data_IF_325418473537
#
_entry.id   IF_325418473537
#
_cell.length_a   1.000
_cell.length_b   1.000
_cell.length_c   1.000
_cell.angle_alpha   90.00
_cell.angle_beta   90.00
_cell.angle_gamma   90.00
#
_symmetry.space_group_name_H-M   'P 1'
#
loop_
_entity.id
_entity.type
_entity.pdbx_description
1 polymer ?
#
# COMPACT_ATOMS: atom_id res chain seq x y z
N UNK A 1 -31.17 16.27 -6.62
CA UNK A 1 -30.30 17.20 -7.06
C UNK A 1 -29.50 18.20 -5.32
N UNK A 2 -28.66 17.99 -5.60
CA UNK A 2 -27.44 18.61 -4.22
C UNK A 2 -27.74 20.46 -4.15
N UNK A 3 -28.13 20.64 -5.69
CA UNK A 3 -28.19 22.37 -6.12
C UNK A 3 -30.14 22.39 -5.93
N UNK A 4 -30.99 21.49 -5.21
CA UNK A 4 -32.23 21.99 -5.38
C UNK A 4 -32.79 23.24 -4.44
N UNK A 5 -33.06 24.25 -4.86
CA UNK A 5 -33.25 25.30 -4.22
C UNK A 5 -33.88 25.14 -2.96
N UNK A 6 -34.63 24.02 -2.91
CA UNK A 6 -35.28 24.43 -1.69
C UNK A 6 -35.15 23.13 -0.15
N UNK A 7 -33.55 22.77 -0.77
CA UNK A 7 -33.21 22.29 0.89
C UNK A 7 -32.47 23.23 1.87
N UNK A 8 -32.67 23.13 2.66
CA UNK A 8 -32.64 23.96 4.40
C UNK A 8 -31.56 24.32 4.17
N UNK A 9 -30.59 24.53 2.92
CA UNK A 9 -29.10 24.91 3.45
C UNK A 9 -28.28 25.69 2.00
N UNK A 10 -27.68 26.17 1.90
CA UNK A 10 -27.10 26.79 0.41
C UNK A 10 -25.84 26.10 0.07
N UNK A 11 -25.66 25.74 -0.98
CA UNK A 11 -24.44 24.43 -0.93
C UNK A 11 -23.81 25.89 -1.62
N UNK A 12 -22.18 26.18 -1.02
CA UNK A 12 -21.10 26.61 -1.77
C UNK A 12 -20.61 26.09 -3.13
N UNK A 13 -19.02 26.22 -3.00
CA UNK A 13 -18.69 25.09 -3.82
C UNK A 13 -18.76 23.73 -3.69
N UNK A 14 -19.04 22.99 -4.79
CA UNK A 14 -19.23 21.60 -5.41
C UNK A 14 -18.08 21.58 -6.24
N UNK A 15 -17.73 20.11 -5.52
CA UNK A 15 -16.42 19.11 -6.65
C UNK A 15 -17.40 17.78 -6.69
N UNK A 16 -16.99 17.98 -7.89
CA UNK A 16 -18.09 16.63 -8.59
C UNK A 16 -16.17 15.35 -8.37
N UNK A 17 -16.68 14.16 -7.62
CA UNK A 17 -15.35 13.16 -7.41
C UNK A 17 -16.47 11.79 -8.31
N UNK A 18 -15.14 10.85 -8.83
CA UNK A 18 -15.55 9.40 -9.19
C UNK A 18 -13.89 8.84 -8.74
N UNK A 19 -13.93 7.68 -8.84
CA UNK A 19 -12.71 6.73 -8.50
C UNK A 19 -12.84 5.85 -9.49
N UNK A 20 -11.70 5.89 -9.97
CA UNK A 20 -11.07 4.85 -11.09
C UNK A 20 -10.71 3.53 -10.52
N UNK A 21 -11.09 2.27 -11.07
CA UNK A 21 -11.40 1.06 -10.24
C UNK A 21 -9.68 0.17 -11.01
N UNK A 22 -9.45 0.61 -12.00
CA UNK A 22 -8.11 0.33 -12.78
C UNK A 22 -7.55 0.75 -14.13
N UNK A 23 -6.77 2.61 -13.17
CA UNK A 23 -6.47 3.47 -13.17
C UNK A 23 -4.87 2.94 -14.33
N UNK A 24 -4.58 1.88 -13.26
CA UNK A 24 -3.09 0.97 -13.56
C UNK A 24 -2.98 0.46 -14.43
N UNK A 25 -4.04 0.14 -15.19
CA UNK A 25 -4.16 -0.40 -16.69
C UNK A 25 -5.08 0.36 -17.57
N UNK A 26 -4.42 1.44 -18.08
CA UNK A 26 -5.08 2.43 -19.13
C UNK A 26 -6.11 1.94 -20.10
N UNK A 27 -5.79 0.90 -20.72
CA UNK A 27 -6.32 -0.04 -21.85
C UNK A 27 -7.91 -0.84 -21.46
N UNK A 28 -7.58 -1.23 -20.21
CA UNK A 28 -8.57 -1.73 -19.89
C UNK A 28 -10.33 -1.31 -19.79
N UNK A 29 -10.73 -2.40 -20.60
CA UNK A 29 -12.24 -1.92 -20.64
C UNK A 29 -13.13 -1.59 -19.51
N UNK A 30 -12.87 -1.41 -18.50
CA UNK A 30 -13.25 -0.25 -17.00
C UNK A 30 -12.77 1.10 -17.15
N UNK A 31 -11.50 0.97 -17.14
CA UNK A 31 -11.07 2.59 -17.25
C UNK A 31 -11.32 3.09 -18.30
N UNK A 32 -11.53 2.92 -19.77
CA UNK A 32 -12.28 3.06 -20.92
C UNK A 32 -14.00 4.09 -20.42
N UNK A 33 -14.53 2.84 -20.01
CA UNK A 33 -15.86 3.18 -19.96
C UNK A 33 -16.21 3.72 -18.38
N UNK A 34 -15.53 3.95 -17.89
CA UNK A 34 -15.17 5.07 -15.83
C UNK A 34 -14.92 6.76 -16.83
N UNK A 35 -13.71 6.44 -17.67
CA UNK A 35 -13.41 7.76 -18.07
C UNK A 35 -14.75 8.53 -18.92
N UNK A 36 -15.58 7.81 -19.89
CA UNK A 36 -16.17 8.32 -20.83
C UNK A 36 -17.79 8.18 -20.02
N UNK A 37 -17.97 7.56 -19.25
CA UNK A 37 -19.08 7.91 -17.76
C UNK A 37 -18.55 9.49 -17.53
N UNK A 38 -17.84 9.13 -16.98
CA UNK A 38 -16.87 10.86 -16.00
C UNK A 38 -17.30 11.99 -17.02
N UNK A 39 -17.07 12.18 -18.52
CA UNK A 39 -16.94 13.06 -19.31
C UNK A 39 -18.40 13.21 -19.37
N UNK A 40 -19.86 12.59 -19.60
CA UNK A 40 -20.84 12.41 -19.86
C UNK A 40 -21.56 13.50 -18.81
N UNK A 41 -20.98 12.67 -17.42
CA UNK A 41 -21.33 13.44 -16.34
C UNK A 41 -21.64 14.39 -15.31
N UNK A 42 -19.94 14.63 -15.53
CA UNK A 42 -19.13 15.77 -14.87
C UNK A 42 -19.62 17.50 -15.61
N UNK A 43 -19.97 18.42 -15.06
CA UNK A 43 -20.25 19.82 -15.42
C UNK A 43 -19.24 20.35 -15.47
N UNK A 44 -18.09 20.29 -16.57
CA UNK A 44 -16.91 21.06 -16.58
C UNK A 44 -17.42 22.57 -16.78
N UNK A 45 -16.58 23.19 -15.65
CA UNK A 45 -16.31 24.71 -15.58
C UNK A 45 -17.76 24.93 -14.72
N UNK A 46 -18.48 24.40 -14.21
CA UNK A 46 -19.11 24.55 -13.36
C UNK A 46 -19.03 24.46 -11.58
N UNK A 47 -18.21 22.88 -11.49
CA UNK A 47 -17.64 22.22 -10.91
C UNK A 47 -16.65 21.72 -10.85
N UNK A 48 -15.56 21.60 -9.45
CA UNK A 48 -14.30 21.62 -9.11
C UNK A 48 -14.41 19.70 -9.77
N UNK A 49 -13.58 19.13 -10.00
CA UNK A 49 -13.21 18.05 -10.03
C UNK A 49 -12.42 17.05 -9.74
N UNK A 50 -12.53 15.91 -8.99
CA UNK A 50 -11.64 14.84 -8.69
C UNK A 50 -11.76 13.41 -9.00
N UNK A 51 -11.11 13.09 -9.62
CA UNK A 51 -11.14 11.62 -10.52
C UNK A 51 -9.42 11.05 -10.14
N UNK A 52 -8.80 11.74 -10.80
CA UNK A 52 -7.42 11.00 -10.40
C UNK A 52 -7.33 10.76 -8.77
N UNK A 53 -6.61 9.25 -9.02
CA UNK A 53 -6.18 8.75 -7.85
C UNK A 53 -4.60 8.38 -8.34
N UNK A 54 -3.79 7.57 -7.36
CA UNK A 54 -1.98 7.47 -7.72
C UNK A 54 -2.17 7.04 -8.76
N UNK A 55 -2.81 6.20 -9.70
CA UNK A 55 -2.66 5.79 -10.85
C UNK A 55 -2.53 6.48 -12.13
N UNK A 56 -4.20 6.71 -12.12
CA UNK A 56 -4.16 8.10 -12.91
C UNK A 56 -3.01 9.21 -13.07
N UNK A 57 -3.14 9.64 -11.87
CA UNK A 57 -2.16 10.74 -11.74
C UNK A 57 -0.44 10.58 -12.15
N UNK A 58 -0.15 9.24 -12.09
CA UNK A 58 1.16 8.77 -12.33
C UNK A 58 1.37 8.31 -14.34
N UNK A 59 0.16 7.71 -14.76
CA UNK A 59 0.14 7.28 -16.07
C UNK A 59 -0.48 9.15 -16.61
N UNK A 60 -0.69 10.37 -15.91
CA UNK A 60 -1.02 11.31 -16.58
C UNK A 60 -1.79 11.07 -17.30
N UNK A 61 -3.28 10.17 -16.96
CA UNK A 61 -4.60 10.37 -17.77
C UNK A 61 -4.85 11.60 -18.28
N UNK A 62 -5.86 11.30 -19.41
CA UNK A 62 -6.16 12.72 -20.48
C UNK A 62 -7.74 13.40 -19.75
N UNK A 63 -7.59 12.84 -18.88
CA UNK A 63 -9.23 13.18 -18.84
C UNK A 63 -9.27 14.15 -17.51
N UNK A 64 -9.90 15.46 -17.38
CA UNK A 64 -9.81 16.65 -16.56
C UNK A 64 -9.98 16.45 -15.19
N UNK A 65 -9.27 16.77 -14.08
CA UNK A 65 -9.37 17.00 -13.11
C UNK A 65 -8.27 18.20 -12.53
N UNK A 66 -9.18 19.07 -11.48
CA UNK A 66 -8.53 19.90 -10.79
C UNK A 66 -8.22 19.60 -9.83
N UNK A 67 -8.45 18.33 -8.66
CA UNK A 67 -7.86 17.69 -7.65
C UNK A 67 -7.95 16.52 -7.55
N UNK A 68 -6.32 15.55 -7.33
CA UNK A 68 -5.82 14.62 -7.34
C UNK A 68 -5.91 14.30 -5.94
N UNK A 69 -6.38 12.76 -5.82
CA UNK A 69 -5.89 12.27 -4.87
C UNK A 69 -5.45 11.15 -4.40
N UNK A 70 -3.82 11.36 -4.04
CA UNK A 70 -2.79 10.46 -4.07
C UNK A 70 -2.35 10.32 -2.80
N UNK A 71 -2.64 8.56 -2.72
CA UNK A 71 -2.30 8.08 -1.49
C UNK A 71 -1.17 7.12 -1.79
N UNK A 72 -1.26 5.76 -2.52
CA UNK A 72 -0.21 5.38 -2.71
C UNK A 72 1.06 6.11 -3.15
N UNK A 73 0.93 6.82 -4.05
CA UNK A 73 2.27 7.52 -4.84
C UNK A 73 2.50 8.54 -3.54
N UNK A 74 2.13 9.40 -2.23
CA UNK A 74 2.85 9.69 -0.95
C UNK A 74 3.20 9.16 -0.18
N UNK A 75 3.57 7.65 -0.54
CA UNK A 75 4.60 7.01 0.22
C UNK A 75 5.29 6.26 -1.04
N UNK A 76 5.74 6.99 -1.86
CA UNK A 76 6.45 6.50 -3.18
C UNK A 76 6.37 5.08 -3.65
N UNK A 77 4.99 5.10 -3.45
CA UNK A 77 4.62 3.51 -4.67
C UNK A 77 4.38 4.32 -5.99
N UNK A 78 5.34 3.51 -6.93
CA UNK A 78 5.68 3.26 -8.18
C UNK A 78 4.54 2.63 -9.05
N UNK A 79 3.76 3.08 -9.94
CA UNK A 79 2.84 2.31 -10.15
C UNK A 79 3.86 1.13 -11.58
N UNK A 80 3.84 0.10 -12.07
CA UNK A 80 4.42 -0.81 -12.98
C UNK A 80 4.17 -0.42 -14.22
N UNK A 81 5.12 -0.52 -15.01
CA UNK A 81 5.19 -0.57 -16.73
C UNK A 81 4.41 0.97 -16.85
N UNK A 82 5.10 1.87 -16.13
CA UNK A 82 5.08 3.18 -16.97
C UNK A 82 6.53 3.65 -18.10
N UNK A 83 6.11 4.19 -19.16
CA UNK A 83 7.36 4.45 -20.10
C UNK A 83 8.31 5.37 -19.26
N UNK A 84 7.76 6.23 -18.82
CA UNK A 84 8.91 7.94 -18.13
C UNK A 84 8.34 7.75 -16.62
N UNK A 85 8.33 6.96 -15.71
CA UNK A 85 7.99 7.03 -14.62
C UNK A 85 8.68 8.19 -13.82
N UNK A 86 7.93 9.58 -13.01
CA UNK A 86 8.57 9.96 -12.22
C UNK A 86 9.35 9.41 -11.03
N UNK A 87 10.50 9.97 -10.58
CA UNK A 87 11.37 9.14 -9.62
C UNK A 87 10.64 9.80 -8.35
N UNK A 88 10.03 8.44 -7.68
CA UNK A 88 9.32 8.33 -6.65
C UNK A 88 10.39 7.84 -5.64
N UNK A 89 10.30 8.16 -4.22
CA UNK A 89 11.35 7.72 -3.43
C UNK A 89 10.35 7.97 -2.08
N UNK A 90 10.84 6.13 -1.69
CA UNK A 90 9.81 5.60 -0.25
C UNK A 90 10.34 6.89 0.84
N UNK A 91 8.86 7.05 1.14
CA UNK A 91 8.80 7.99 2.23
C UNK A 91 8.25 7.59 3.31
N UNK A 92 8.36 6.58 3.30
CA UNK A 92 8.56 5.82 4.92
C UNK A 92 9.20 4.71 5.17
N UNK A 93 10.30 4.63 5.91
CA UNK A 93 10.97 3.30 6.76
C UNK A 93 10.34 3.21 8.11
N UNK A 94 10.25 1.47 7.81
CA UNK A 94 9.74 0.94 9.01
C UNK A 94 10.78 -0.08 9.84
N UNK A 95 11.70 0.11 10.96
CA UNK A 95 12.50 -0.18 11.38
C UNK A 95 12.56 -0.50 12.91
N UNK A 96 13.21 -1.57 13.54
CA UNK A 96 13.09 -2.30 14.86
C UNK A 96 15.33 -2.43 15.14
N UNK A 97 15.16 -3.20 16.37
CA UNK A 97 16.44 -3.57 16.55
C UNK A 97 16.32 -5.16 17.02
N UNK A 98 17.33 -6.00 17.09
CA UNK A 98 17.58 -7.07 17.33
C UNK A 98 17.79 -6.93 18.69
N UNK A 99 16.76 -7.80 19.76
CA UNK A 99 16.61 -7.72 20.86
C UNK A 99 17.01 -9.13 21.84
N UNK A 100 17.66 -10.18 21.05
CA UNK A 100 17.92 -11.41 21.61
C UNK A 100 18.37 -12.00 20.38
N UNK A 101 19.69 -13.24 20.29
CA UNK A 101 19.48 -14.24 19.24
C UNK A 101 19.37 -15.34 20.06
N UNK A 102 18.86 -16.52 19.79
CA UNK A 102 19.08 -17.99 20.12
C UNK A 102 19.42 -19.04 19.12
N UNK A 103 20.66 -19.89 19.17
CA UNK A 103 20.89 -21.00 18.75
C UNK A 103 19.47 -21.94 18.69
N UNK A 104 19.24 -22.78 17.60
CA UNK A 104 18.14 -22.96 17.56
C UNK A 104 18.69 -24.74 16.93
N UNK A 105 18.21 -25.80 17.37
CA UNK A 105 18.81 -26.99 16.73
C UNK A 105 17.90 -27.47 15.46
N UNK A 106 18.55 -28.21 14.66
CA UNK A 106 17.48 -29.05 13.68
C UNK A 106 16.12 -30.02 14.37
N UNK A 107 14.84 -29.37 13.42
CA UNK A 107 13.88 -29.79 14.02
C UNK A 107 13.15 -29.22 15.26
N UNK A 108 13.54 -28.22 16.32
CA UNK A 108 13.48 -27.20 16.68
C UNK A 108 12.11 -26.35 16.12
N UNK A 109 10.91 -26.40 16.74
CA UNK A 109 10.12 -25.27 16.39
C UNK A 109 10.33 -23.47 16.77
N UNK A 110 9.42 -22.74 16.36
CA UNK A 110 10.04 -21.51 16.37
C UNK A 110 8.52 -20.85 16.21
N UNK A 111 7.96 -19.75 17.07
CA UNK A 111 6.61 -19.08 17.32
C UNK A 111 5.60 -20.11 17.72
N UNK A 112 4.32 -18.94 17.62
CA UNK A 112 2.94 -19.85 17.64
C UNK A 112 2.18 -21.02 17.08
N UNK A 113 2.12 -22.10 17.77
CA UNK A 113 2.11 -23.14 16.88
C UNK A 113 3.17 -23.67 16.21
N UNK A 114 4.28 -23.61 16.61
CA UNK A 114 5.42 -24.33 15.44
C UNK A 114 5.56 -24.54 14.28
N UNK A 115 4.46 -23.22 13.84
CA UNK A 115 4.79 -23.02 12.18
C UNK A 115 6.22 -23.12 11.25
N UNK A 116 6.99 -22.55 11.86
CA UNK A 116 8.22 -22.95 11.48
C UNK A 116 8.98 -23.71 12.21
N UNK A 117 10.20 -24.77 11.69
CA UNK A 117 10.85 -25.69 11.44
C UNK A 117 12.41 -25.91 11.29
N UNK A 118 13.43 -25.43 11.88
CA UNK A 118 15.07 -25.89 11.31
C UNK A 118 14.83 -26.83 10.76
N UNK A 119 15.59 -26.68 9.79
CA UNK A 119 15.54 -27.65 9.02
C UNK A 119 17.10 -27.92 8.83
N UNK A 120 17.81 -27.09 9.50
CA UNK A 120 19.17 -27.18 10.22
C UNK A 120 19.72 -26.19 11.05
N UNK A 121 20.44 -26.75 12.11
CA UNK A 121 21.33 -25.63 13.43
C UNK A 121 21.04 -24.53 12.51
N UNK A 122 20.59 -23.31 13.07
CA UNK A 122 20.16 -22.22 12.81
C UNK A 122 20.22 -21.24 14.02
N UNK A 123 20.20 -19.72 13.86
CA UNK A 123 20.56 -18.66 14.53
C UNK A 123 19.04 -17.54 14.38
N UNK A 124 18.11 -17.52 15.24
CA UNK A 124 16.88 -16.96 15.48
C UNK A 124 17.41 -15.37 16.39
N UNK A 125 16.97 -14.60 15.48
CA UNK A 125 16.84 -13.29 15.97
C UNK A 125 15.42 -12.93 16.34
N UNK A 126 15.30 -12.05 17.80
CA UNK A 126 14.26 -11.16 17.93
C UNK A 126 14.09 -10.28 17.49
N UNK A 127 13.36 -9.34 17.24
CA UNK A 127 13.17 -7.61 16.71
C UNK A 127 12.01 -7.87 17.70
N UNK A 128 11.93 -6.70 18.40
CA UNK A 128 10.50 -5.91 19.08
C UNK A 128 9.82 -5.31 17.95
N UNK A 129 9.18 -6.08 17.17
CA UNK A 129 8.07 -4.83 16.47
C UNK A 129 6.71 -6.78 16.15
N UNK A 130 5.64 -6.12 16.21
CA UNK A 130 4.49 -6.95 15.91
C UNK A 130 3.14 -6.75 15.07
N UNK A 131 2.53 -6.95 14.77
CA UNK A 131 0.87 -6.99 14.63
C UNK A 131 0.53 -5.64 14.98
N UNK A 132 0.73 -5.33 16.67
CA UNK A 132 0.20 -4.17 17.81
C UNK A 132 1.06 -2.71 16.73
N UNK A 133 2.33 -3.12 16.23
CA UNK A 133 2.52 -1.75 15.68
C UNK A 133 2.62 -1.43 14.30
N UNK A 134 1.61 -1.98 13.78
CA UNK A 134 1.10 -2.41 12.38
C UNK A 134 2.10 -3.34 11.49
N UNK A 135 2.93 -4.15 11.53
CA UNK A 135 3.45 -5.20 11.35
C UNK A 135 2.72 -6.30 10.22
N UNK A 136 2.30 -6.48 9.39
CA UNK A 136 0.99 -7.65 8.83
C UNK A 136 1.20 -9.10 9.37
N UNK A 137 0.23 -9.05 10.07
CA UNK A 137 0.03 -10.79 11.04
C UNK A 137 0.49 -11.50 9.62
N UNK A 138 -0.18 -11.75 8.45
CA UNK A 138 -0.45 -12.52 7.70
C UNK A 138 1.28 -12.82 6.98
N UNK A 139 2.08 -11.83 7.16
CA UNK A 139 3.29 -12.01 6.69
C UNK A 139 3.60 -13.58 6.98
N UNK A 140 4.09 -13.94 5.84
CA UNK A 140 5.05 -15.64 5.44
C UNK A 140 6.03 -15.48 6.01
N UNK A 141 6.80 -16.83 6.38
CA UNK A 141 7.71 -17.24 6.60
C UNK A 141 8.68 -17.12 4.92
N UNK A 142 9.99 -16.74 5.39
CA UNK A 142 10.49 -16.48 4.64
C UNK A 142 10.57 -14.96 3.75
N UNK A 143 9.25 -14.22 4.46
CA UNK A 143 9.52 -12.89 4.21
C UNK A 143 10.96 -11.75 4.15
N UNK A 144 11.40 -11.14 3.95
CA UNK A 144 12.52 -10.88 3.82
C UNK A 144 12.53 -9.61 4.73
N UNK A 145 13.68 -9.78 5.41
CA UNK A 145 13.85 -8.51 6.85
C UNK A 145 15.57 -7.86 6.55
N UNK A 146 15.43 -6.50 6.29
CA UNK A 146 16.80 -5.74 6.74
C UNK A 146 17.45 -6.32 8.09
N UNK A 147 18.99 -7.19 8.06
CA UNK A 147 19.88 -6.92 9.46
C UNK A 147 20.95 -6.48 8.95
N UNK A 148 21.77 -5.71 9.24
CA UNK A 148 22.93 -5.09 9.47
C UNK A 148 23.22 -4.71 7.70
N UNK A 149 22.39 -4.61 6.68
CA UNK A 149 22.62 -5.03 5.24
C UNK A 149 22.56 -5.92 4.85
N UNK A 150 22.50 -7.05 5.16
CA UNK A 150 22.01 -8.16 5.34
C UNK A 150 20.48 -8.71 5.04
N UNK A 151 20.16 -10.03 4.00
CA UNK A 151 18.23 -10.27 3.96
C UNK A 151 18.41 -11.33 4.60
N UNK A 152 17.56 -11.19 6.20
CA UNK A 152 17.33 -12.70 6.43
C UNK A 152 16.00 -13.04 6.03
N UNK A 153 15.52 -13.81 6.77
CA UNK A 153 14.19 -14.34 6.16
C UNK A 153 13.14 -14.29 7.63
N UNK A 154 12.45 -14.16 7.59
CA UNK A 154 10.93 -14.46 8.63
C UNK A 154 10.85 -15.67 9.37
N UNK A 155 10.91 -16.01 10.24
CA UNK A 155 10.91 -17.40 10.65
C UNK A 155 9.87 -17.51 11.91
N UNK A 156 8.68 -18.06 11.33
CA UNK A 156 7.50 -18.23 12.61
C UNK A 156 6.95 -17.52 12.38
N UNK A 157 5.15 -17.02 13.41
CA UNK A 157 4.20 -16.91 12.98
C UNK A 157 4.82 -14.98 13.83
N UNK A 158 3.82 -14.01 13.46
CA UNK A 158 3.87 -12.83 13.91
C UNK A 158 3.44 -12.78 14.98
N UNK A 159 3.68 -12.25 16.11
CA UNK A 159 2.92 -12.37 17.02
C UNK A 159 2.34 -10.34 17.76
N UNK A 160 1.61 -10.67 18.68
CA UNK A 160 1.52 -8.84 18.70
C UNK A 160 2.86 -7.68 18.72
N UNK A 161 3.68 -8.20 19.69
CA UNK A 161 4.59 -7.37 20.04
C UNK A 161 6.23 -7.53 19.70
N UNK A 162 6.12 -8.96 18.91
CA UNK A 162 7.64 -9.48 18.26
C UNK A 162 7.43 -10.46 17.03
N UNK A 163 8.46 -10.06 16.28
CA UNK A 163 8.71 -11.19 15.09
C UNK A 163 10.00 -12.38 15.48
N UNK A 164 10.40 -12.36 14.74
CA UNK A 164 11.58 -13.51 14.62
C UNK A 164 12.03 -13.80 13.20
N UNK A 165 13.18 -13.66 13.02
CA UNK A 165 14.35 -13.69 11.39
C UNK A 165 15.04 -14.74 11.62
N UNK A 166 15.77 -16.01 10.76
CA UNK A 166 16.50 -16.99 10.21
C UNK A 166 17.40 -15.73 9.94
N UNK A 167 18.57 -15.73 10.71
CA UNK A 167 20.07 -15.57 9.94
C UNK A 167 20.45 -16.20 9.32
#
# INVERSE_FOLDING_TARGET
>A
DVRDPRLPYAIGDITSMSHLASAEEPDDALTVAQLRRWEETVRHGQDSTSLHNSAATQRALSASSDWVRVGYALYGGQIKGLPNPAPLRPAMRFSSSVIALRDVSMGESVGYGGRWTAQRDSVIATLPVGYGDGYPWSAADGTPVGINGQIAALAGRVSMDMVTCLL
#
